data_IF_099950309911
#
_entry.id   IF_099950309911
#
_cell.length_a   1.000
_cell.length_b   1.000
_cell.length_c   1.000
_cell.angle_alpha   90.00
_cell.angle_beta   90.00
_cell.angle_gamma   90.00
#
_symmetry.space_group_name_H-M   'P 1'
#
loop_
_entity.id
_entity.type
_entity.pdbx_description
1 polymer ?
#
# COMPACT_ATOMS: atom_id res chain seq x y z
N UNK A 1 17.12 -23.43 -16.20
CA UNK A 1 18.04 -24.02 -15.06
C UNK A 1 17.73 -25.46 -15.79
N UNK A 2 18.70 -26.26 -15.12
CA UNK A 2 18.16 -27.67 -15.31
C UNK A 2 17.29 -28.35 -14.34
N UNK A 3 16.74 -29.36 -15.11
CA UNK A 3 15.66 -30.14 -14.26
C UNK A 3 15.76 -30.95 -12.88
N UNK A 4 17.32 -31.50 -12.86
CA UNK A 4 17.73 -31.98 -11.58
C UNK A 4 18.54 -30.90 -10.83
N UNK A 5 18.25 -29.27 -10.84
CA UNK A 5 18.39 -28.71 -9.68
C UNK A 5 17.30 -28.32 -8.79
N UNK A 6 17.74 -28.28 -7.84
CA UNK A 6 16.87 -28.13 -6.53
C UNK A 6 17.00 -26.77 -5.79
N UNK A 7 16.17 -26.01 -5.52
CA UNK A 7 16.32 -24.83 -4.95
C UNK A 7 14.97 -25.01 -3.75
N UNK A 8 15.60 -24.29 -2.45
CA UNK A 8 15.17 -24.37 -1.61
C UNK A 8 14.84 -23.04 -0.62
N UNK A 9 13.95 -22.15 -0.84
CA UNK A 9 13.37 -21.00 -0.25
C UNK A 9 12.80 -20.91 1.02
N UNK A 10 13.80 -21.89 1.74
CA UNK A 10 13.12 -21.52 3.14
C UNK A 10 13.06 -20.18 4.25
N UNK A 11 12.55 -19.70 5.36
CA UNK A 11 12.87 -18.51 6.20
C UNK A 11 12.15 -17.12 4.96
N UNK A 12 12.16 -17.81 3.69
CA UNK A 12 11.73 -15.71 2.55
C UNK A 12 10.32 -15.69 3.10
N UNK A 13 10.44 -14.08 3.01
CA UNK A 13 9.39 -12.96 2.96
C UNK A 13 8.81 -13.24 1.93
N UNK A 14 8.42 -14.40 0.90
CA UNK A 14 7.49 -14.28 -0.22
C UNK A 14 6.22 -13.52 0.23
N UNK A 15 5.51 -13.15 -1.14
CA UNK A 15 4.43 -12.60 -1.09
C UNK A 15 3.30 -13.54 -1.60
N UNK A 16 2.10 -13.67 -0.47
CA UNK A 16 0.97 -15.08 -1.44
C UNK A 16 1.02 -14.98 -2.67
N UNK A 17 0.93 -13.78 -3.41
CA UNK A 17 1.00 -13.69 -4.91
C UNK A 17 2.34 -14.45 -5.55
N UNK A 18 3.30 -14.67 -4.89
CA UNK A 18 4.12 -15.14 -5.29
C UNK A 18 4.14 -16.62 -5.20
N UNK A 19 3.85 -16.99 -3.51
CA UNK A 19 3.43 -18.39 -3.29
C UNK A 19 2.45 -18.97 -3.75
N UNK A 20 1.20 -18.47 -4.35
CA UNK A 20 0.57 -18.76 -5.26
C UNK A 20 0.65 -18.92 -6.85
N UNK A 21 1.64 -18.62 -7.46
CA UNK A 21 2.32 -18.58 -8.51
C UNK A 21 3.54 -19.89 -8.45
N UNK A 22 3.95 -20.01 -7.83
CA UNK A 22 5.11 -21.20 -7.46
C UNK A 22 4.39 -22.21 -7.10
N UNK A 23 3.02 -22.18 -6.62
CA UNK A 23 2.21 -23.51 -6.70
C UNK A 23 1.66 -24.13 -8.18
N UNK A 24 1.17 -22.90 -8.38
CA UNK A 24 0.88 -23.25 -9.87
C UNK A 24 1.71 -23.79 -11.00
N UNK A 25 3.11 -22.95 -10.15
CA UNK A 25 4.09 -23.71 -11.75
C UNK A 25 4.72 -24.88 -11.65
N UNK A 26 4.45 -25.20 -9.95
CA UNK A 26 4.88 -27.05 -9.46
C UNK A 26 3.54 -27.45 -10.34
N UNK A 27 2.36 -27.33 -9.84
CA UNK A 27 1.48 -28.46 -10.81
C UNK A 27 1.12 -28.39 -12.14
N UNK A 28 1.78 -27.75 -12.82
CA UNK A 28 2.10 -27.19 -14.58
C UNK A 28 2.68 -29.14 -15.32
N UNK A 29 2.06 -29.29 -15.89
CA UNK A 29 2.50 -30.68 -16.62
C UNK A 29 3.24 -30.40 -17.67
N UNK A 30 4.74 -30.20 -17.74
CA UNK A 30 5.73 -30.45 -18.15
C UNK A 30 6.45 -29.17 -18.23
N UNK A 31 6.67 -28.87 -16.97
CA UNK A 31 7.99 -27.65 -16.21
C UNK A 31 9.10 -28.67 -16.34
N UNK A 32 9.90 -27.91 -16.78
CA UNK A 32 11.30 -27.85 -16.85
C UNK A 32 12.01 -27.05 -15.91
N UNK A 33 11.92 -26.57 -15.11
CA UNK A 33 12.47 -25.59 -14.17
C UNK A 33 12.86 -26.55 -13.20
N UNK A 34 13.87 -25.79 -12.47
CA UNK A 34 14.11 -26.49 -11.12
C UNK A 34 13.31 -26.55 -9.63
N UNK A 35 13.41 -27.88 -9.43
CA UNK A 35 12.85 -27.89 -8.19
C UNK A 35 12.84 -26.99 -7.02
N UNK A 36 11.63 -26.21 -6.90
CA UNK A 36 11.08 -25.41 -5.97
C UNK A 36 10.83 -25.83 -4.45
N UNK A 37 11.62 -26.07 -3.07
CA UNK A 37 10.98 -26.18 -2.03
C UNK A 37 10.72 -25.04 -1.62
N UNK A 38 9.69 -24.82 -0.24
CA UNK A 38 9.12 -23.76 0.06
C UNK A 38 8.76 -23.24 1.29
N UNK A 39 8.99 -23.04 2.23
CA UNK A 39 8.02 -23.05 3.79
C UNK A 39 6.85 -22.05 3.96
N UNK A 40 5.65 -22.44 4.27
CA UNK A 40 4.35 -21.40 4.91
C UNK A 40 4.67 -20.84 5.96
N UNK A 41 5.88 -20.71 6.60
CA UNK A 41 5.47 -20.54 7.97
C UNK A 41 6.12 -19.03 7.85
N UNK A 42 6.00 -18.19 7.25
CA UNK A 42 6.39 -16.93 7.14
C UNK A 42 5.26 -16.42 6.26
N UNK A 43 4.48 -16.54 5.60
CA UNK A 43 2.95 -16.31 4.84
C UNK A 43 2.08 -16.28 5.91
N UNK A 44 2.29 -16.53 7.61
CA UNK A 44 1.67 -16.42 8.47
C UNK A 44 2.14 -15.16 9.41
N UNK A 45 3.56 -15.16 9.27
CA UNK A 45 4.54 -13.95 10.17
C UNK A 45 4.11 -12.55 9.70
N UNK A 46 3.52 -12.13 8.55
CA UNK A 46 2.79 -10.77 8.52
C UNK A 46 1.58 -11.20 10.13
N UNK A 47 1.91 -10.72 11.21
CA UNK A 47 1.28 -11.13 12.22
C UNK A 47 0.29 -10.57 12.14
N UNK A 48 -1.07 -11.46 13.01
CA UNK A 48 -2.69 -11.26 12.63
C UNK A 48 -2.85 -9.55 12.26
N UNK A 49 -2.79 -9.50 11.61
CA UNK A 49 -3.04 -8.18 11.09
C UNK A 49 -5.05 -8.14 11.73
N UNK A 50 -5.94 -9.18 12.04
CA UNK A 50 -6.37 -9.13 12.54
C UNK A 50 -6.92 -8.29 14.30
N UNK A 51 -5.70 -7.79 15.02
CA UNK A 51 -5.87 -8.05 16.41
C UNK A 51 -5.34 -6.64 16.65
N UNK A 52 -4.95 -5.83 16.44
CA UNK A 52 -4.22 -4.39 16.25
C UNK A 52 -5.41 -3.60 15.74
N UNK A 53 -6.04 -2.35 16.80
CA UNK A 53 -6.60 -1.43 16.31
C UNK A 53 -6.43 -0.73 15.68
N UNK A 54 -7.44 0.24 15.05
CA UNK A 54 -7.36 1.62 14.41
C UNK A 54 -6.08 2.33 15.35
N UNK A 55 -7.27 2.46 16.49
CA UNK A 55 -6.27 3.53 16.95
C UNK A 55 -4.71 3.38 17.60
N UNK A 56 -4.23 1.88 18.32
CA UNK A 56 -3.22 1.63 17.94
C UNK A 56 -2.05 1.52 16.65
N UNK A 57 -2.26 1.57 15.77
CA UNK A 57 -1.96 1.95 14.33
C UNK A 57 -1.78 3.60 14.21
N UNK A 58 -2.33 4.67 14.00
CA UNK A 58 -2.55 5.59 14.70
C UNK A 58 -1.16 6.14 15.64
N UNK A 59 -1.39 5.54 16.88
CA UNK A 59 -0.57 5.80 17.64
C UNK A 59 1.02 5.35 17.53
N UNK A 60 0.92 4.56 16.40
CA UNK A 60 2.84 4.10 15.84
C UNK A 60 3.28 5.15 14.88
N UNK A 61 2.17 5.80 14.29
CA UNK A 61 2.75 6.89 13.12
C UNK A 61 2.70 7.97 14.27
N UNK A 62 2.14 8.43 14.82
CA UNK A 62 2.35 9.27 15.55
C UNK A 62 4.03 9.80 16.77
N UNK A 63 3.92 8.37 17.16
CA UNK A 63 5.37 8.01 17.78
C UNK A 63 6.43 7.82 17.01
N UNK A 64 6.51 7.43 15.56
CA UNK A 64 7.38 8.07 14.66
C UNK A 64 7.83 8.90 14.38
N UNK A 65 6.93 10.04 14.04
CA UNK A 65 6.83 11.45 13.91
C UNK A 65 7.58 12.20 15.31
N UNK A 66 7.65 11.89 16.25
CA UNK A 66 7.52 12.46 17.60
C UNK A 66 6.21 13.48 18.15
N UNK A 67 5.20 13.55 17.07
CA UNK A 67 4.26 13.99 17.36
C UNK A 67 3.22 14.01 18.41
N UNK A 68 2.52 14.79 19.35
CA UNK A 68 1.49 14.58 19.90
C UNK A 68 0.02 13.86 19.10
N UNK A 69 -0.12 12.53 19.74
CA UNK A 69 -1.57 11.80 19.21
C UNK A 69 -3.01 13.01 18.63
N UNK A 70 -3.43 12.98 17.75
CA UNK A 70 -4.60 13.92 17.03
C UNK A 70 -5.77 12.76 17.28
N UNK A 71 -6.91 12.87 17.85
CA UNK A 71 -8.34 12.18 17.95
C UNK A 71 -8.45 12.47 16.27
N UNK A 72 -8.83 11.22 15.57
CA UNK A 72 -9.65 11.49 14.28
C UNK A 72 -11.43 11.43 14.40
N UNK A 73 -11.96 12.07 15.09
CA UNK A 73 -13.01 11.53 15.24
C UNK A 73 -14.31 11.29 14.05
N UNK A 74 -14.32 12.34 12.99
CA UNK A 74 -14.71 11.95 11.85
C UNK A 74 -14.01 10.70 10.94
N UNK A 75 -13.20 10.23 10.83
CA UNK A 75 -12.47 9.39 10.49
C UNK A 75 -12.98 8.01 11.10
N UNK A 76 -13.05 8.24 12.50
CA UNK A 76 -13.34 7.11 13.12
C UNK A 76 -14.82 6.53 13.38
N UNK A 77 -15.75 7.33 13.56
CA UNK A 77 -16.96 7.77 13.43
C UNK A 77 -17.66 7.56 12.09
N UNK A 78 -17.00 7.09 11.12
CA UNK A 78 -17.30 6.73 9.82
C UNK A 78 -18.35 5.17 9.67
N UNK A 79 -18.97 4.78 8.27
CA UNK A 79 -19.52 3.71 7.96
C UNK A 79 -18.44 2.72 8.11
N UNK A 80 -19.02 1.61 9.23
CA UNK A 80 -18.51 0.27 9.78
C UNK A 80 -17.08 -0.22 8.09
N UNK A 81 -17.92 0.06 6.99
CA UNK A 81 -16.79 -0.46 6.02
C UNK A 81 -16.31 0.27 5.98
N UNK A 82 -15.98 1.98 5.64
CA UNK A 82 -14.80 2.67 6.02
C UNK A 82 -14.31 2.66 7.21
N UNK A 83 -14.17 1.97 8.46
CA UNK A 83 -13.45 1.75 9.28
C UNK A 83 -12.45 0.58 9.25
N UNK A 84 -13.34 -0.59 8.67
CA UNK A 84 -12.37 -1.61 8.01
C UNK A 84 -11.62 -1.12 6.80
N UNK A 85 -11.70 -0.55 6.10
CA UNK A 85 -11.16 0.02 5.30
C UNK A 85 -9.68 0.47 5.35
N UNK A 86 -9.94 2.27 6.66
CA UNK A 86 -8.91 2.35 7.13
C UNK A 86 -7.90 1.59 8.23
N UNK A 87 -8.62 0.51 8.92
CA UNK A 87 -8.05 -0.31 9.40
C UNK A 87 -6.73 -1.20 8.86
N UNK A 88 -7.60 -1.67 7.48
CA UNK A 88 -6.47 -2.74 6.87
C UNK A 88 -5.16 -1.55 6.11
N UNK A 89 -5.77 -0.65 5.78
CA UNK A 89 -4.74 0.50 4.42
C UNK A 89 -3.79 0.57 5.78
N UNK A 90 -4.34 0.80 7.24
CA UNK A 90 -3.14 1.15 7.58
C UNK A 90 -2.14 0.38 8.13
N UNK A 91 -2.57 -0.88 8.56
CA UNK A 91 -1.80 -2.18 9.13
C UNK A 91 -0.78 -2.28 7.98
N UNK A 92 -1.39 -2.56 6.48
CA UNK A 92 -0.53 -2.46 4.91
C UNK A 92 0.48 -1.41 4.80
N UNK A 93 0.42 -0.49 5.65
CA UNK A 93 1.61 0.75 5.50
C UNK A 93 3.11 0.04 5.89
N UNK A 94 2.92 -0.54 6.77
CA UNK A 94 4.21 -1.46 7.42
C UNK A 94 4.77 -2.07 5.97
N UNK A 95 4.55 -2.32 5.08
CA UNK A 95 4.64 -3.98 4.07
C UNK A 95 5.26 -2.90 2.86
N UNK A 96 5.38 -1.71 2.92
CA UNK A 96 5.48 -0.27 1.78
C UNK A 96 6.99 -0.43 1.83
N UNK A 97 7.63 -0.24 0.50
CA UNK A 97 9.24 -0.14 0.85
C UNK A 97 9.51 0.99 0.98
N UNK A 98 8.84 1.80 1.25
CA UNK A 98 9.03 3.47 1.92
C UNK A 98 9.28 3.12 3.43
N UNK A 99 8.33 2.39 3.80
CA UNK A 99 8.42 2.22 5.56
C UNK A 99 9.30 1.24 5.71
N UNK A 100 9.79 0.26 4.93
CA UNK A 100 10.49 -0.39 5.25
C UNK A 100 12.03 -0.25 4.90
N UNK A 101 12.65 1.08 4.20
CA UNK A 101 14.16 1.39 4.58
C UNK A 101 14.61 2.18 5.55
N UNK A 102 13.22 2.66 6.93
CA UNK A 102 13.61 2.63 8.01
C UNK A 102 14.15 3.95 8.34
N UNK A 103 14.56 4.24 9.26
CA UNK A 103 15.33 6.07 9.61
C UNK A 103 14.82 6.97 9.08
N UNK A 104 14.99 8.15 8.54
CA UNK A 104 14.40 9.18 8.54
C UNK A 104 13.49 9.01 7.30
N UNK A 105 13.36 7.90 6.10
CA UNK A 105 12.75 8.13 4.95
C UNK A 105 11.50 7.46 5.72
N UNK A 106 11.20 6.50 6.85
CA UNK A 106 10.44 5.78 7.77
C UNK A 106 9.62 7.31 8.17
N UNK A 107 10.16 7.89 8.65
CA UNK A 107 9.29 9.10 9.80
C UNK A 107 9.37 10.04 8.63
N UNK A 108 9.60 10.57 7.18
CA UNK A 108 9.57 11.20 6.28
C UNK A 108 8.04 10.89 5.67
N UNK A 109 8.03 9.32 5.49
CA UNK A 109 6.73 8.77 5.27
C UNK A 109 5.29 9.08 6.13
N UNK A 110 5.85 8.38 6.81
CA UNK A 110 4.72 8.44 8.15
C UNK A 110 3.80 9.73 8.59
N UNK A 111 5.16 11.02 7.96
CA UNK A 111 4.32 12.28 8.58
C UNK A 111 3.75 12.71 7.53
N UNK A 112 4.08 12.44 6.05
CA UNK A 112 2.82 12.45 4.80
C UNK A 112 1.62 11.90 5.10
N UNK A 113 1.55 10.37 5.76
CA UNK A 113 0.69 9.98 5.87
C UNK A 113 -0.34 10.83 6.73
N UNK A 114 0.08 11.13 7.91
CA UNK A 114 -0.74 12.20 9.04
C UNK A 114 -0.93 13.01 8.11
N UNK A 115 -0.76 14.17 7.48
CA UNK A 115 -0.78 14.76 6.70
C UNK A 115 -2.28 14.27 5.80
N UNK A 116 -2.10 13.39 5.14
CA UNK A 116 -3.74 13.07 4.09
C UNK A 116 -4.79 12.52 5.69
N UNK A 117 -4.41 12.27 6.81
CA UNK A 117 -5.36 11.89 7.62
C UNK A 117 -6.10 12.98 8.26
N UNK A 118 -4.78 13.91 8.34
CA UNK A 118 -5.44 15.47 8.95
C UNK A 118 -6.35 16.02 8.15
N UNK A 119 -5.99 16.22 6.48
CA UNK A 119 -6.98 16.76 5.92
C UNK A 119 -8.14 15.76 5.76
N UNK A 120 -8.19 14.54 5.49
CA UNK A 120 -9.50 13.79 5.58
C UNK A 120 -10.60 13.76 7.01
N UNK A 121 -9.59 14.06 8.09
CA UNK A 121 -10.51 14.65 9.30
C UNK A 121 -11.15 16.40 8.95
N UNK A 122 -10.32 17.01 8.48
CA UNK A 122 -10.80 18.61 8.48
C UNK A 122 -11.38 19.03 6.98
N UNK A 123 -11.80 18.19 6.05
CA UNK A 123 -12.15 18.46 4.95
C UNK A 123 -12.84 17.09 4.69
N UNK A 124 -14.94 17.61 4.56
CA UNK A 124 -15.44 16.03 4.20
C UNK A 124 -15.59 16.06 2.88
N UNK A 125 -14.92 16.43 1.83
CA UNK A 125 -14.77 15.97 0.15
C UNK A 125 -13.58 15.30 -0.16
N UNK A 126 -12.88 15.92 0.45
CA UNK A 126 -11.37 15.54 0.71
C UNK A 126 -12.28 13.54 1.38
N UNK A 127 -11.92 13.93 2.68
CA UNK A 127 -12.80 12.54 3.06
C UNK A 127 -13.31 11.88 2.51
N UNK A 128 -14.08 12.01 1.14
CA UNK A 128 -14.97 11.19 0.46
C UNK A 128 -14.00 10.65 -0.77
N UNK A 129 -13.14 11.15 -0.94
CA UNK A 129 -11.96 10.88 -1.65
C UNK A 129 -11.33 9.77 -0.85
N UNK A 130 -10.53 10.32 0.11
CA UNK A 130 -10.22 9.20 0.56
C UNK A 130 -9.92 8.13 0.90
N UNK A 131 -11.69 8.17 1.05
CA UNK A 131 -12.05 6.49 1.56
C UNK A 131 -12.06 5.80 -0.14
N UNK A 132 -12.75 6.28 -0.80
CA UNK A 132 -12.49 5.75 -2.38
C UNK A 132 -11.99 5.06 -2.67
N UNK A 133 -10.53 5.62 -2.35
CA UNK A 133 -9.14 5.67 -3.07
C UNK A 133 -8.31 4.35 -2.22
N UNK A 134 -9.03 4.59 -0.14
CA UNK A 134 -8.44 3.23 0.37
C UNK A 134 -8.76 2.46 0.16
N UNK A 135 -10.52 1.93 -0.04
CA UNK A 135 -11.53 1.07 -0.05
C UNK A 135 -10.52 0.40 -1.63
N UNK A 136 -10.27 0.94 -2.90
CA UNK A 136 -10.09 0.29 -3.92
C UNK A 136 -8.55 -0.78 -3.70
N UNK A 137 -8.11 -0.05 -2.91
CA UNK A 137 -6.42 -0.60 -2.20
C UNK A 137 -6.66 -1.66 -1.26
N UNK A 138 -7.93 -1.84 -0.57
CA UNK A 138 -8.05 -2.81 0.33
C UNK A 138 -8.64 -4.61 -0.01
N UNK A 139 -9.03 -4.06 -1.64
CA UNK A 139 -9.61 -5.31 -1.86
C UNK A 139 -8.42 -6.09 -2.95
N UNK A 140 -7.08 -5.69 -2.90
CA UNK A 140 -5.96 -6.27 -3.27
C UNK A 140 -4.80 -6.56 -2.93
N UNK A 141 -3.66 -7.42 -2.97
CA UNK A 141 -2.92 -7.71 -2.20
C UNK A 141 -1.84 -6.57 -2.33
N UNK A 142 -0.97 -6.64 -1.17
CA UNK A 142 -0.21 -5.56 -0.56
C UNK A 142 0.38 -4.53 -1.74
N UNK A 143 0.85 -4.48 -3.09
CA UNK A 143 1.55 -3.81 -3.92
C UNK A 143 0.65 -2.57 -3.68
N UNK A 144 -0.99 -2.89 -3.68
CA UNK A 144 -1.91 -1.39 -4.00
C UNK A 144 -1.84 -0.84 -3.01
N UNK A 145 -1.34 -0.55 -1.43
CA UNK A 145 -1.31 -0.63 -1.11
C UNK A 145 0.00 1.14 -1.40
N UNK A 146 0.83 0.96 -1.98
CA UNK A 146 1.59 2.10 -2.06
C UNK A 146 1.08 2.93 -3.57
N UNK A 147 0.29 2.15 -4.28
CA UNK A 147 -0.43 3.23 -4.90
C UNK A 147 -1.01 3.86 -4.81
N UNK A 148 -2.14 3.35 -3.48
CA UNK A 148 -3.68 4.36 -3.41
C UNK A 148 -2.52 5.38 -2.56
N UNK A 149 -1.74 5.47 -1.80
CA UNK A 149 -0.96 6.45 -1.35
C UNK A 149 -0.84 7.59 -2.15
N UNK A 150 0.11 6.95 -3.35
CA UNK A 150 -0.20 8.05 -4.39
C UNK A 150 -1.15 9.08 -5.10
N UNK A 151 -2.33 8.16 -5.13
CA UNK A 151 -3.40 8.03 -5.14
C UNK A 151 -4.10 9.53 -4.13
N UNK A 152 -4.16 8.88 -3.13
CA UNK A 152 -4.23 9.78 -2.15
C UNK A 152 -3.56 11.45 -2.02
N UNK A 153 -2.32 11.15 -2.03
CA UNK A 153 -1.20 12.56 -2.39
C UNK A 153 -1.65 13.33 -3.76
N UNK A 154 -2.37 12.86 -4.96
CA UNK A 154 -2.41 13.50 -5.80
C UNK A 154 -3.45 14.02 -5.42
N UNK A 155 -4.54 13.42 -4.88
CA UNK A 155 -5.94 14.31 -4.37
C UNK A 155 -6.22 15.14 -3.57
N UNK A 156 -5.05 14.76 -2.05
CA UNK A 156 -4.07 16.22 -1.56
C UNK A 156 -4.04 17.51 -2.10
N UNK A 157 -2.95 16.88 -3.13
CA UNK A 157 -2.53 18.25 -3.61
C UNK A 157 -3.17 18.78 -4.79
N UNK A 158 -4.72 18.45 -5.51
CA UNK A 158 -5.38 19.00 -6.36
C UNK A 158 -6.28 20.06 -4.98
N UNK A 159 -6.63 19.06 -4.11
CA UNK A 159 -7.70 19.97 -2.89
C UNK A 159 -6.99 20.84 -2.73
N UNK A 160 -5.52 21.42 -2.28
CA UNK A 160 -4.73 22.37 -2.32
C UNK A 160 -4.59 23.40 -3.35
N UNK A 161 -4.77 22.86 -4.53
CA UNK A 161 -4.80 23.95 -5.62
C UNK A 161 -6.54 24.58 -5.81
N UNK A 162 -5.76 26.33 -5.34
CA UNK A 162 -7.26 27.21 -5.87
C UNK A 162 -7.53 26.54 -7.64
N UNK A 163 -8.72 26.77 -7.70
CA UNK A 163 -9.76 26.14 -8.74
C UNK A 163 -8.97 27.17 -9.95
N UNK A 164 -9.13 28.17 -9.69
CA UNK A 164 -8.78 29.26 -10.97
C UNK A 164 -7.73 29.53 -11.04
N UNK A 165 -6.45 28.84 -10.68
CA UNK A 165 -5.07 28.50 -11.17
C UNK A 165 -5.26 27.48 -12.10
N UNK A 166 -5.85 27.77 -12.96
CA UNK A 166 -5.88 26.04 -13.56
C UNK A 166 -4.38 25.82 -14.62
N UNK A 167 -3.52 27.08 -14.46
CA UNK A 167 -1.95 26.51 -14.79
C UNK A 167 -1.38 25.64 -13.91
N UNK A 168 -1.73 25.55 -12.45
CA UNK A 168 -1.02 24.71 -11.33
C UNK A 168 -1.77 23.54 -11.37
N UNK A 169 -2.92 23.56 -11.83
CA UNK A 169 -3.78 22.11 -12.28
C UNK A 169 -3.43 21.47 -13.24
N UNK A 170 -3.02 22.17 -14.24
CA UNK A 170 -2.10 21.60 -15.36
C UNK A 170 -0.76 20.76 -15.02
N UNK A 171 -0.01 21.80 -15.01
CA UNK A 171 1.44 20.71 -14.26
C UNK A 171 0.99 20.36 -13.07
N UNK A 172 0.23 19.91 -12.74
CA UNK A 172 0.12 18.53 -11.38
C UNK A 172 0.11 17.62 -11.97
N UNK A 173 -1.47 17.69 -13.38
CA UNK A 173 -1.52 17.11 -14.05
C UNK A 173 -0.67 16.11 -14.97
N UNK A 174 0.02 17.01 -15.73
CA UNK A 174 1.20 17.02 -16.75
C UNK A 174 2.47 16.26 -15.86
N UNK A 175 2.58 16.76 -14.87
CA UNK A 175 4.52 16.52 -14.35
C UNK A 175 4.17 15.45 -13.06
N UNK A 176 3.08 15.44 -12.81
CA UNK A 176 2.48 14.62 -11.25
C UNK A 176 1.73 13.04 -11.84
N UNK A 177 1.16 13.69 -12.31
CA UNK A 177 -0.14 12.45 -13.10
C UNK A 177 -0.21 11.76 -14.27
N UNK A 178 0.41 12.20 -14.93
CA UNK A 178 0.08 11.50 -15.87
C UNK A 178 1.62 10.58 -16.00
N UNK A 179 3.00 10.81 -15.14
CA UNK A 179 3.96 10.04 -15.67
C UNK A 179 3.66 8.57 -14.44
N UNK A 180 3.00 9.46 -13.27
CA UNK A 180 2.73 8.30 -12.35
C UNK A 180 1.74 6.90 -13.10
N UNK A 181 0.80 7.44 -13.83
CA UNK A 181 -0.36 6.79 -14.63
C UNK A 181 0.31 5.98 -15.44
N UNK A 182 1.48 6.71 -16.29
CA UNK A 182 2.11 5.64 -17.45
C UNK A 182 3.13 4.24 -16.68
N UNK A 183 3.82 4.79 -15.62
CA UNK A 183 4.63 3.74 -15.10
C UNK A 183 3.54 2.88 -14.23
N UNK A 184 2.17 2.83 -13.97
CA UNK A 184 1.51 2.11 -13.45
C UNK A 184 1.21 1.38 -14.35
N UNK A 185 1.01 1.38 -15.61
CA UNK A 185 0.30 0.75 -16.98
C UNK A 185 1.66 -0.08 -17.50
N UNK A 186 2.80 0.25 -17.71
CA UNK A 186 3.90 -0.43 -17.70
C UNK A 186 4.54 -1.33 -16.43
N UNK A 187 4.26 -1.58 -15.66
CA UNK A 187 3.88 -1.98 -14.38
C UNK A 187 3.11 -2.99 -14.25
N UNK A 188 1.73 -2.60 -14.80
CA UNK A 188 0.80 -3.48 -14.82
C UNK A 188 0.76 -4.60 -16.41
N UNK A 189 1.52 -4.04 -17.07
CA UNK A 189 1.59 -4.75 -18.46
C UNK A 189 2.98 -6.02 -18.32
N UNK A 190 4.29 -5.18 -16.92
CA UNK A 190 5.03 -6.11 -17.26
C UNK A 190 5.38 -7.12 -15.96
N UNK A 191 4.50 -6.66 -15.39
CA UNK A 191 3.96 -8.08 -14.48
C UNK A 191 3.54 -9.24 -14.66
N UNK A 192 2.35 -9.27 -15.93
CA UNK A 192 2.20 -10.69 -16.42
C UNK A 192 3.17 -11.52 -17.24
N UNK A 193 3.90 -10.14 -17.76
CA UNK A 193 5.42 -11.33 -18.40
C UNK A 193 6.39 -11.67 -17.83
N UNK A 194 6.36 -11.57 -16.64
CA UNK A 194 7.69 -11.62 -15.55
C UNK A 194 7.42 -12.93 -15.20
N UNK A 195 7.91 -13.73 -16.22
CA UNK A 195 8.08 -15.85 -15.81
C UNK A 195 9.54 -15.79 -15.30
#
# INVERSE_FOLDING_TARGET
>A
MPSGCEITLDGVGLSEAVLARLRETRLASGCQGPRISFSMEHAQQAGPSGERSTKELLGDLFRLVNAEPKEFSNLLNSSDENKGHLKMWLARLSITADFKKGGESRKAFAGKVLKYLHEAEDDEQFREVFFNTIAGAAQSCGDRVALSILHVSTAFKLAAIDAKEISQVADLLIKGVWPLQLLEEIARNKVPVLR
#
